data_IF_035858553703
#
_entry.id   IF_035858553703
#
_cell.length_a   1.000
_cell.length_b   1.000
_cell.length_c   1.000
_cell.angle_alpha   90.00
_cell.angle_beta   90.00
_cell.angle_gamma   90.00
#
_symmetry.space_group_name_H-M   'P 1'
#
loop_
_entity.id
_entity.type
_entity.pdbx_description
1 polymer ?
#
# COMPACT_ATOMS: atom_id res chain seq x y z
N UNK A 1 4.52 9.69 1.26
CA UNK A 1 4.22 10.69 1.63
C UNK A 1 6.01 11.05 2.35
N UNK A 2 5.81 11.16 3.54
CA UNK A 2 7.00 11.16 4.71
C UNK A 2 8.49 10.40 3.94
N UNK A 3 8.53 9.37 3.97
CA UNK A 3 9.50 9.02 3.40
C UNK A 3 10.25 9.77 2.46
N UNK A 4 9.28 10.46 1.19
CA UNK A 4 9.70 10.59 -0.09
C UNK A 4 9.86 12.40 0.32
N UNK A 5 9.46 12.98 1.50
CA UNK A 5 10.06 14.31 1.88
C UNK A 5 11.06 14.34 2.42
N UNK A 6 11.94 13.01 3.15
CA UNK A 6 13.55 13.06 3.92
C UNK A 6 14.34 12.73 2.90
N UNK A 7 14.05 12.46 1.90
CA UNK A 7 14.96 12.60 0.80
C UNK A 7 15.47 13.93 0.53
N UNK A 8 14.31 15.04 0.50
CA UNK A 8 14.94 16.29 0.20
C UNK A 8 14.88 17.16 1.34
N UNK A 9 15.07 16.95 2.21
CA UNK A 9 15.46 17.39 4.18
C UNK A 9 16.84 17.61 4.22
N UNK A 10 17.13 18.66 4.48
CA UNK A 10 18.78 19.15 4.47
C UNK A 10 18.89 18.94 5.90
N UNK A 11 18.43 18.85 6.69
CA UNK A 11 18.33 18.94 8.13
C UNK A 11 18.34 17.44 8.69
N UNK A 12 19.50 16.63 9.25
CA UNK A 12 19.63 15.09 9.78
C UNK A 12 18.55 15.00 10.91
N UNK A 13 18.16 15.65 12.09
CA UNK A 13 17.20 15.21 12.89
C UNK A 13 15.81 15.05 12.49
N UNK A 14 15.51 16.24 11.75
CA UNK A 14 14.21 15.68 10.72
C UNK A 14 13.68 15.30 10.01
N UNK A 15 14.76 14.82 9.02
CA UNK A 15 15.24 13.65 8.15
C UNK A 15 15.08 12.23 9.00
N UNK A 16 15.71 11.92 9.77
CA UNK A 16 15.63 11.24 10.63
C UNK A 16 14.16 10.63 11.71
N UNK A 17 13.48 11.82 11.94
CA UNK A 17 12.23 11.90 12.71
C UNK A 17 11.08 11.33 11.19
N UNK A 18 11.22 12.10 9.86
CA UNK A 18 10.30 11.82 8.77
C UNK A 18 10.14 10.56 8.59
N UNK A 19 11.64 9.65 8.56
CA UNK A 19 11.83 8.42 7.95
C UNK A 19 10.98 7.39 9.52
N UNK A 20 11.45 7.95 10.36
CA UNK A 20 10.84 6.75 11.62
C UNK A 20 9.50 7.48 11.68
N UNK A 21 9.24 8.20 11.16
CA UNK A 21 6.96 8.62 11.37
C UNK A 21 6.56 7.60 10.54
N UNK A 22 7.37 7.67 8.96
CA UNK A 22 6.91 6.78 7.75
C UNK A 22 6.94 5.64 8.23
N UNK A 23 7.75 5.10 8.41
CA UNK A 23 8.31 3.59 8.65
C UNK A 23 7.47 3.05 9.89
N UNK A 24 6.64 3.87 11.01
CA UNK A 24 5.59 3.86 11.65
C UNK A 24 4.18 3.64 11.15
N UNK A 25 3.88 4.38 9.89
CA UNK A 25 2.72 4.25 9.80
C UNK A 25 2.65 3.17 8.75
N UNK A 26 3.65 2.85 8.48
CA UNK A 26 3.75 1.74 7.28
C UNK A 26 3.43 0.66 8.03
N UNK A 27 4.31 0.32 9.16
CA UNK A 27 4.31 -0.77 10.42
C UNK A 27 2.40 -0.94 10.49
N UNK A 28 1.88 0.47 11.08
CA UNK A 28 0.21 -0.22 11.12
C UNK A 28 -0.60 -0.01 10.40
N UNK A 29 -0.28 0.35 9.17
CA UNK A 29 -1.00 0.17 8.11
C UNK A 29 -0.59 -1.53 7.31
N UNK A 30 0.41 -2.27 7.37
CA UNK A 30 0.89 -3.22 7.37
C UNK A 30 0.01 -4.95 8.42
N UNK A 31 -0.03 -4.12 9.81
CA UNK A 31 -0.56 -4.55 10.56
C UNK A 31 -2.22 -4.57 10.52
N UNK A 32 -3.10 -3.68 10.37
CA UNK A 32 -4.19 -3.76 9.28
C UNK A 32 -4.90 -4.58 8.23
N UNK A 33 -3.25 -5.01 7.71
CA UNK A 33 -3.94 -6.15 6.83
C UNK A 33 -3.49 -7.32 7.30
N UNK A 34 -2.61 -7.93 8.31
CA UNK A 34 -2.03 -8.68 8.62
C UNK A 34 -3.37 -9.51 10.15
N UNK A 35 -3.93 -8.40 10.44
CA UNK A 35 -5.21 -9.09 11.18
C UNK A 35 -6.10 -9.04 10.84
N UNK A 36 -6.32 -9.50 9.34
CA UNK A 36 -7.46 -10.09 8.42
C UNK A 36 -7.30 -11.27 8.09
N UNK A 37 -8.50 -11.56 8.14
CA UNK A 37 -8.46 -13.52 7.74
C UNK A 37 -8.20 -13.27 6.46
N UNK A 38 -8.22 -12.23 5.27
CA UNK A 38 -7.57 -12.33 3.62
C UNK A 38 -6.20 -12.39 3.52
N UNK A 39 -5.74 -11.58 5.02
CA UNK A 39 -4.52 -10.82 4.65
C UNK A 39 -4.64 -9.56 3.68
N UNK A 40 -5.64 -8.89 3.67
CA UNK A 40 -5.86 -7.69 2.80
C UNK A 40 -6.38 -6.51 3.80
N UNK A 41 -6.22 -5.17 4.23
CA UNK A 41 -6.60 -4.02 5.51
C UNK A 41 -8.05 -3.84 4.51
N UNK A 42 -8.71 -3.94 5.42
CA UNK A 42 -10.34 -2.47 5.50
C UNK A 42 -9.95 -1.06 5.18
N UNK A 43 -11.43 -0.93 4.88
CA UNK A 43 -11.44 0.62 3.93
C UNK A 43 -11.01 1.24 5.24
N UNK A 44 -11.16 1.22 6.57
CA UNK A 44 -10.99 2.11 7.48
C UNK A 44 -10.84 0.82 8.80
N UNK A 45 -10.20 1.63 10.10
CA UNK A 45 -9.61 0.68 11.00
C UNK A 45 -9.36 1.38 12.33
N UNK A 46 -9.70 1.49 13.50
CA UNK A 46 -9.31 1.86 15.00
C UNK A 46 -8.55 1.91 15.56
N UNK A 47 -8.31 2.40 16.38
CA UNK A 47 -7.49 2.08 17.98
C UNK A 47 -8.44 2.45 18.76
N UNK A 48 -9.72 2.03 19.32
CA UNK A 48 -10.52 1.68 20.75
C UNK A 48 -10.95 0.80 20.64
N UNK A 49 -11.06 0.83 22.63
CA UNK A 49 -11.03 -0.71 23.53
C UNK A 49 -10.36 -1.37 22.90
N UNK A 50 -10.63 -2.91 22.50
CA UNK A 50 -9.66 -3.86 21.95
C UNK A 50 -9.88 -3.67 20.47
N UNK A 51 -10.09 -2.66 19.71
CA UNK A 51 -9.98 -2.63 18.58
C UNK A 51 -8.35 -1.97 17.99
N UNK A 52 -7.28 -2.73 17.75
CA UNK A 52 -5.83 -1.90 17.26
C UNK A 52 -5.93 -2.44 16.06
N UNK A 53 -6.07 -1.12 14.61
CA UNK A 53 -5.98 -1.64 13.47
C UNK A 53 -6.77 -2.56 12.80
N UNK A 54 -7.66 -2.54 13.49
CA UNK A 54 -9.13 -3.57 12.53
C UNK A 54 -10.56 -3.09 12.88
N UNK A 55 -11.71 -3.14 12.50
CA UNK A 55 -13.18 -2.96 12.48
C UNK A 55 -13.88 -3.91 12.56
N UNK A 56 -14.75 -3.48 13.55
CA UNK A 56 -16.18 -4.15 13.64
C UNK A 56 -17.05 -3.58 12.96
N UNK A 57 -17.52 -2.65 11.89
CA UNK A 57 -18.22 -2.01 11.39
C UNK A 57 -18.55 -2.47 10.09
N UNK A 58 -19.27 -2.91 9.86
CA UNK A 58 -19.85 -3.72 8.66
C UNK A 58 -19.51 -3.30 7.61
N UNK A 59 -19.88 -1.88 7.26
CA UNK A 59 -19.66 -0.77 6.23
C UNK A 59 -18.56 -0.16 6.12
N UNK A 60 -17.20 -0.56 6.60
CA UNK A 60 -15.70 -0.41 6.94
C UNK A 60 -14.74 -1.67 6.26
N UNK A 61 -15.65 -2.73 6.22
CA UNK A 61 -14.51 -4.15 6.15
C UNK A 61 -14.50 -4.57 4.82
N UNK A 62 -14.46 -3.48 4.00
CA UNK A 62 -15.05 -3.76 2.72
C UNK A 62 -13.67 -3.26 2.30
N UNK A 63 -12.69 -3.75 1.15
CA UNK A 63 -11.72 -4.04 -0.01
C UNK A 63 -11.58 -3.26 -1.28
N UNK A 64 -11.24 -2.15 -2.05
CA UNK A 64 -11.43 -2.17 -3.17
C UNK A 64 -10.90 -1.70 -4.68
N UNK A 65 -9.58 -3.19 -4.30
CA UNK A 65 -8.25 -3.02 -4.72
C UNK A 65 -7.32 -1.53 -4.72
N UNK A 66 -7.94 -0.85 -3.55
CA UNK A 66 -6.83 0.54 -3.05
C UNK A 66 -5.29 0.14 -3.37
N UNK A 67 -4.63 1.06 -3.51
CA UNK A 67 -3.04 1.24 -3.94
C UNK A 67 -2.00 1.62 -2.48
N UNK A 68 -2.62 2.61 -1.37
CA UNK A 68 -2.43 3.53 -0.66
C UNK A 68 -1.25 2.97 0.32
N UNK A 69 -1.60 1.58 0.96
CA UNK A 69 -0.75 0.58 1.71
C UNK A 69 0.89 0.32 0.60
N UNK A 70 0.41 -0.08 -0.33
CA UNK A 70 1.62 -0.54 -1.51
C UNK A 70 2.15 0.34 -1.60
N UNK A 71 1.80 1.47 -2.02
CA UNK A 71 2.58 2.68 -2.42
C UNK A 71 3.20 3.38 -1.24
N UNK A 72 2.92 3.77 0.08
CA UNK A 72 3.65 3.69 1.18
C UNK A 72 5.05 2.46 1.35
N UNK A 73 4.89 1.34 1.29
CA UNK A 73 6.45 0.24 1.36
C UNK A 73 7.13 0.57 0.25
N UNK A 74 6.60 0.74 -1.59
CA UNK A 74 7.29 0.88 -2.30
C UNK A 74 8.06 2.25 -2.49
N UNK A 75 7.77 3.80 -1.79
CA UNK A 75 8.39 4.47 -1.22
C UNK A 75 9.53 4.04 0.21
N UNK A 76 9.06 3.39 1.04
CA UNK A 76 9.61 2.69 1.70
C UNK A 76 11.13 2.11 1.50
N UNK A 77 10.63 0.98 0.39
CA UNK A 77 11.63 0.18 -0.13
C UNK A 77 12.63 1.16 -1.01
N UNK A 78 12.53 2.00 -2.09
CA UNK A 78 13.36 2.76 -2.89
C UNK A 78 14.16 3.35 -1.77
N UNK A 79 13.77 3.87 -0.81
CA UNK A 79 14.61 5.40 0.21
C UNK A 79 15.24 4.30 0.96
N UNK A 80 14.91 3.16 1.71
CA UNK A 80 16.01 2.75 2.88
C UNK A 80 16.52 1.28 2.25
N UNK A 81 16.07 0.71 1.37
CA UNK A 81 15.97 -0.62 0.87
C UNK A 81 16.04 -1.44 2.03
N UNK A 82 15.05 -1.69 2.90
CA UNK A 82 14.96 -2.76 3.61
C UNK A 82 14.18 -3.55 3.41
N UNK A 83 14.79 -5.24 2.87
CA UNK A 83 13.50 -6.16 2.86
C UNK A 83 11.90 -6.61 2.85
N UNK A 84 12.33 -5.60 4.36
CA UNK A 84 10.87 -6.59 4.92
C UNK A 84 9.63 -5.23 3.84
N UNK A 85 9.91 -4.28 3.23
CA UNK A 85 8.90 -3.39 2.54
C UNK A 85 8.80 -4.39 1.34
N UNK A 86 9.53 -4.91 0.55
CA UNK A 86 9.89 -5.86 -0.79
C UNK A 86 8.78 -7.42 -0.30
N UNK A 87 8.92 -7.84 0.97
CA UNK A 87 7.56 -8.79 1.78
C UNK A 87 6.87 -8.67 1.91
N UNK A 88 6.86 -7.33 2.33
CA UNK A 88 4.84 -7.03 2.74
C UNK A 88 4.29 -6.90 1.52
N UNK A 89 5.01 -6.01 0.27
CA UNK A 89 4.53 -5.93 -1.47
C UNK A 89 4.09 -7.17 -1.41
N UNK A 90 5.06 -8.30 -1.32
CA UNK A 90 4.56 -9.52 -1.77
C UNK A 90 3.66 -10.47 -1.38
N UNK A 91 3.30 -10.02 0.29
CA UNK A 91 2.31 -10.80 1.17
C UNK A 91 1.22 -10.47 0.40
N UNK A 92 0.92 -8.72 0.38
CA UNK A 92 -0.31 -8.15 -0.41
C UNK A 92 -0.70 -8.65 -1.86
N UNK A 93 0.28 -8.87 -2.73
CA UNK A 93 -0.30 -9.14 -4.01
C UNK A 93 -0.71 -10.72 -4.18
N UNK A 94 -0.45 -11.48 -3.39
CA UNK A 94 -0.10 -13.15 -2.70
C UNK A 94 -2.13 -12.70 -2.45
N UNK A 95 -1.68 -11.98 -1.24
CA UNK A 95 -3.68 -12.22 -0.74
C UNK A 95 -4.73 -11.43 -1.78
N UNK A 96 -4.47 -10.63 -2.93
CA UNK A 96 -5.07 -9.91 -3.85
C UNK A 96 -5.49 -11.04 -4.87
N UNK A 97 -4.28 -11.69 -5.08
CA UNK A 97 -4.31 -13.24 -6.15
C UNK A 97 -5.20 -14.41 -5.57
N UNK A 98 -5.26 -14.23 -4.44
CA UNK A 98 -6.28 -15.30 -3.73
C UNK A 98 -7.62 -14.77 -3.55
N UNK A 99 -7.70 -13.83 -3.29
CA UNK A 99 -9.14 -13.09 -2.80
C UNK A 99 -9.56 -12.27 -3.79
N UNK A 100 -9.58 -11.42 -4.29
CA UNK A 100 -9.43 -11.01 -5.48
C UNK A 100 -9.55 -11.42 -7.16
N UNK A 101 -8.82 -11.76 -7.57
CA UNK A 101 -8.93 -12.47 -8.65
C UNK A 101 -10.37 -13.22 -9.60
N UNK A 102 -10.63 -12.90 -10.02
CA UNK A 102 -11.87 -14.06 -10.87
C UNK A 102 -11.80 -14.75 -12.26
N UNK A 103 -12.20 -15.22 -12.96
CA UNK A 103 -12.05 -15.79 -14.15
C UNK A 103 -12.07 -14.79 -15.26
N UNK A 104 -12.10 -13.23 -14.95
CA UNK A 104 -11.98 -12.15 -16.44
C UNK A 104 -11.52 -11.06 -15.73
N UNK A 105 -10.79 -11.33 -14.36
CA UNK A 105 -9.78 -10.00 -13.79
C UNK A 105 -10.09 -9.93 -12.15
N UNK A 106 -9.73 -8.94 -11.55
CA UNK A 106 -9.85 -8.22 -10.50
C UNK A 106 -10.95 -8.10 -9.73
N UNK A 107 -11.57 -8.39 -8.31
CA UNK A 107 -12.39 -6.94 -7.76
C UNK A 107 -12.38 -6.97 -6.86
N UNK A 108 -12.89 -5.76 -5.88
CA UNK A 108 -13.01 -5.69 -4.18
C UNK A 108 -14.11 -6.76 -4.37
N UNK A 109 -13.61 -6.79 -2.59
CA UNK A 109 -13.84 -7.95 -1.76
C UNK A 109 -15.35 -6.76 -0.39
N UNK A 110 -16.22 -7.49 0.06
CA UNK A 110 -17.38 -6.90 0.38
C UNK A 110 -16.35 -7.18 2.43
N UNK A 111 -16.06 -8.02 2.78
CA UNK A 111 -15.74 -8.34 4.01
C UNK A 111 -14.30 -8.95 4.28
N UNK A 112 -13.06 -8.16 4.27
CA UNK A 112 -11.58 -8.84 4.39
C UNK A 112 -11.01 -9.22 5.81
N UNK A 113 -12.53 -9.53 6.55
CA UNK A 113 -12.48 -10.64 8.08
C UNK A 113 -13.14 -12.21 7.54
N UNK A 114 -13.74 -12.30 6.27
CA UNK A 114 -14.39 -13.75 6.28
C UNK A 114 -13.65 -14.32 4.44
N UNK A 115 -13.49 -15.56 4.87
CA UNK A 115 -13.27 -16.52 3.76
C UNK A 115 -14.35 -17.76 3.89
N UNK A 116 -14.79 -18.15 2.76
CA UNK A 116 -14.61 -17.72 1.57
C UNK A 116 -15.31 -15.82 1.24
N UNK A 117 -14.78 -15.39 0.44
CA UNK A 117 -15.21 -14.19 0.21
C UNK A 117 -16.20 -13.34 -0.55
N UNK A 118 -16.87 -12.04 -0.39
CA UNK A 118 -17.87 -11.95 -1.43
C UNK A 118 -17.17 -10.73 -2.14
N UNK A 119 -17.71 -10.99 -3.57
CA UNK A 119 -17.17 -9.71 -4.79
C UNK A 119 -17.87 -8.97 -4.25
N UNK A 120 -17.57 -7.55 -5.05
CA UNK A 120 -17.91 -6.45 -4.81
C UNK A 120 -18.34 -6.32 -6.92
N UNK A 121 -18.00 -7.14 -7.79
CA UNK A 121 -17.72 -6.89 -9.17
C UNK A 121 -17.91 -6.09 -9.57
N UNK A 122 -16.86 -5.12 -9.27
CA UNK A 122 -15.81 -3.79 -9.69
C UNK A 122 -14.45 -3.77 -9.66
N UNK A 123 -13.58 -4.06 -10.49
CA UNK A 123 -12.63 -3.67 -11.25
C UNK A 123 -12.06 -1.99 -11.01
N UNK A 124 -11.72 -1.67 -10.21
CA UNK A 124 -11.29 0.01 -9.77
C UNK A 124 -10.30 -0.01 -11.10
N UNK A 125 -10.16 1.39 -11.28
CA UNK A 125 -9.32 1.94 -12.94
C UNK A 125 -8.02 1.78 -12.40
N UNK A 126 -7.96 2.26 -10.86
CA UNK A 126 -6.66 2.65 -9.80
C UNK A 126 -5.99 1.05 -9.48
N UNK A 127 -6.53 0.02 -9.77
CA UNK A 127 -5.85 -1.68 -9.48
C UNK A 127 -5.15 -1.21 -10.87
N UNK A 128 -5.04 -0.54 -11.78
CA UNK A 128 -4.19 -0.79 -13.05
C UNK A 128 -3.40 0.39 -12.83
N UNK A 129 -3.75 1.53 -12.73
CA UNK A 129 -2.76 2.07 -13.14
C UNK A 129 -2.06 2.36 -11.55
N UNK A 130 -1.73 2.22 -10.22
CA UNK A 130 -1.89 2.50 -9.07
C UNK A 130 -1.24 1.11 -8.55
N UNK A 131 -2.10 0.34 -7.95
CA UNK A 131 -1.75 -1.03 -6.89
C UNK A 131 -0.39 -2.05 -8.05
N UNK A 132 -0.77 -2.53 -9.12
CA UNK A 132 -0.19 -3.14 -10.06
C UNK A 132 1.25 -2.32 -10.54
N UNK A 133 1.29 -0.70 -10.49
CA UNK A 133 2.16 -0.30 -11.05
C UNK A 133 3.17 -0.25 -9.85
N UNK A 134 2.74 0.02 -8.21
CA UNK A 134 3.44 0.25 -7.56
C UNK A 134 4.23 -1.42 -7.14
N UNK A 135 3.72 -2.01 -7.06
CA UNK A 135 3.96 -3.65 -7.46
C UNK A 135 5.46 -3.90 -7.94
N UNK A 136 4.63 -3.42 -9.17
CA UNK A 136 5.88 -3.69 -10.79
C UNK A 136 6.85 -2.95 -10.06
N UNK A 137 7.21 -1.89 -9.52
CA UNK A 137 8.24 -0.99 -9.50
C UNK A 137 9.21 -1.36 -8.10
N UNK A 138 8.23 -1.93 -7.35
CA UNK A 138 8.99 -2.10 -6.14
C UNK A 138 9.90 -3.80 -6.16
N UNK A 139 9.86 -4.40 -7.53
CA UNK A 139 10.60 -5.26 -7.56
C UNK A 139 11.62 -5.30 -8.67
N UNK A 140 11.34 -4.29 -9.72
CA UNK A 140 12.36 -3.55 -10.50
C UNK A 140 14.00 -2.94 -9.72
N UNK A 141 14.48 -2.64 -10.61
CA UNK A 141 15.66 -2.31 -10.36
C UNK A 141 15.08 -0.16 -10.00
N UNK A 142 16.10 0.32 -9.44
CA UNK A 142 15.93 1.35 -8.76
C UNK A 142 15.57 2.83 -10.08
N UNK A 143 16.85 2.48 -11.15
CA UNK A 143 16.98 3.20 -12.78
C UNK A 143 15.57 3.12 -13.19
N UNK A 144 14.47 2.37 -12.86
CA UNK A 144 13.00 2.21 -13.47
C UNK A 144 12.62 3.32 -12.82
N UNK A 145 12.30 4.10 -13.36
CA UNK A 145 11.34 5.67 -13.15
C UNK A 145 12.06 6.04 -11.56
N UNK A 146 13.25 6.31 -11.68
CA UNK A 146 13.94 7.18 -10.55
C UNK A 146 13.18 8.53 -9.98
N UNK A 147 13.73 8.12 -8.69
CA UNK A 147 12.82 9.14 -8.33
C UNK A 147 13.52 10.52 -7.39
N UNK A 148 14.59 10.73 -8.69
CA UNK A 148 15.15 12.06 -8.64
C UNK A 148 14.67 13.02 -9.99
N UNK A 149 14.26 11.95 -10.78
CA UNK A 149 13.61 12.41 -12.06
C UNK A 149 12.66 12.51 -12.42
N UNK A 150 11.54 11.55 -11.95
CA UNK A 150 10.47 11.71 -11.90
C UNK A 150 9.18 11.96 -10.48
N UNK A 151 8.17 12.87 -10.18
CA UNK A 151 7.07 12.58 -9.38
C UNK A 151 6.19 11.97 -9.93
N UNK A 152 5.48 10.96 -9.08
CA UNK A 152 4.00 10.45 -9.17
C UNK A 152 3.21 11.30 -8.83
N UNK A 153 1.49 11.84 -9.54
CA UNK A 153 0.41 12.04 -9.31
C UNK A 153 0.15 11.59 -8.57
N UNK A 154 -1.01 12.00 -7.68
CA UNK A 154 -1.92 10.90 -6.97
C UNK A 154 -2.52 9.83 -7.49
N UNK A 155 -2.42 9.28 -8.47
CA UNK A 155 -2.99 8.40 -9.37
C UNK A 155 -1.74 7.53 -9.90
N UNK A 156 -0.87 7.86 -9.19
CA UNK A 156 0.44 7.14 -10.29
C UNK A 156 0.88 7.21 -11.18
N UNK A 157 0.89 8.50 -12.16
CA UNK A 157 1.27 8.64 -13.02
C UNK A 157 2.71 9.58 -13.40
N UNK A 158 4.13 9.28 -13.36
CA UNK A 158 4.93 9.72 -13.50
C UNK A 158 4.91 10.95 -14.24
N UNK A 159 5.62 12.33 -14.07
CA UNK A 159 5.38 13.24 -14.22
C UNK A 159 7.25 13.82 -14.61
N UNK A 160 7.86 14.16 -14.96
CA UNK A 160 9.12 14.59 -15.38
C UNK A 160 9.59 15.81 -14.49
N UNK A 161 10.18 15.60 -13.88
CA UNK A 161 11.18 17.06 -13.09
C UNK A 161 11.26 17.72 -13.58
N UNK A 162 10.71 18.92 -13.53
CA UNK A 162 11.65 20.42 -14.59
C UNK A 162 12.34 21.15 -13.81
N UNK A 163 13.24 21.20 -14.76
CA UNK A 163 14.80 21.49 -13.65
C UNK A 163 14.86 22.79 -14.46
#
# INVERSE_FOLDING_TARGET
MFALESMHENNRTRKDELLKLAESIAFTCHESYNRTATKIGPERFWFKGDEEATTKQQNEQYYILRPEAIEGWFYLWRITHKPIYRKWCWDAAVAIENHCKTTNGYSGIRNVYSVPVEKDDVQQSFFLAETLKYLYLTFCDDDVIPLDKWVFNTEAHPIPVTV
#
